data_IF_199429955748
#
_entry.id   IF_199429955748
#
_cell.length_a   1.000
_cell.length_b   1.000
_cell.length_c   1.000
_cell.angle_alpha   90.00
_cell.angle_beta   90.00
_cell.angle_gamma   90.00
#
_symmetry.space_group_name_H-M   'P 1'
#
loop_
_entity.id
_entity.type
_entity.pdbx_description
1 polymer ?
#
# COMPACT_ATOMS: atom_id res chain seq x y z
N UNK A 1 0.00 -25.25 5.53
CA UNK A 1 0.88 -24.26 5.08
C UNK A 1 -0.29 -22.64 5.05
N UNK A 2 -0.82 -22.60 6.09
CA UNK A 2 -1.94 -21.66 5.67
C UNK A 2 -1.32 -20.65 6.98
N UNK A 3 -0.56 -20.99 7.88
CA UNK A 3 -0.64 -20.30 8.92
C UNK A 3 0.26 -18.78 8.81
N UNK A 4 0.95 -19.17 8.03
CA UNK A 4 2.02 -18.05 7.38
C UNK A 4 1.39 -16.88 6.55
N UNK A 5 0.47 -17.01 5.75
CA UNK A 5 -0.29 -15.76 5.22
C UNK A 5 -1.73 -15.67 5.90
N UNK A 6 -1.96 -15.68 7.32
CA UNK A 6 -2.72 -15.25 8.47
C UNK A 6 -2.77 -13.86 9.23
N UNK A 7 -0.96 -13.63 9.08
CA UNK A 7 -0.32 -12.92 9.89
C UNK A 7 -0.65 -11.54 9.52
N UNK A 8 -0.86 -10.67 9.97
CA UNK A 8 -1.49 -9.64 9.18
C UNK A 8 0.09 -8.88 8.85
N UNK A 9 1.37 -9.21 9.91
CA UNK A 9 2.64 -8.92 9.52
C UNK A 9 3.29 -9.14 8.58
N UNK A 10 2.97 -10.73 7.52
CA UNK A 10 3.44 -11.25 6.66
C UNK A 10 2.47 -10.22 5.70
N UNK A 11 1.38 -9.94 5.65
CA UNK A 11 0.76 -9.13 4.51
C UNK A 11 1.27 -7.37 4.52
N UNK A 12 1.84 -7.46 5.73
CA UNK A 12 2.06 -5.66 5.97
C UNK A 12 3.65 -6.00 4.86
N UNK A 13 4.83 -7.29 5.06
CA UNK A 13 6.07 -6.86 5.24
C UNK A 13 5.74 -6.95 3.32
N UNK A 14 5.08 -8.03 2.96
CA UNK A 14 5.14 -8.42 1.09
C UNK A 14 4.60 -7.30 0.57
N UNK A 15 3.39 -7.06 0.84
CA UNK A 15 2.71 -5.97 0.30
C UNK A 15 3.58 -4.39 0.46
N UNK A 16 3.92 -4.24 1.21
CA UNK A 16 5.33 -3.34 1.22
C UNK A 16 6.31 -2.90 0.31
N UNK A 17 7.11 -4.74 0.30
CA UNK A 17 8.21 -5.25 -0.97
C UNK A 17 7.54 -4.61 -1.88
N UNK A 18 6.02 -5.03 -1.99
CA UNK A 18 5.42 -5.73 -3.76
C UNK A 18 5.04 -3.97 -4.03
N UNK A 19 4.81 -3.18 -3.26
CA UNK A 19 4.58 -1.48 -3.37
C UNK A 19 5.80 -0.98 -3.93
N UNK A 20 6.70 -0.86 -3.12
CA UNK A 20 7.72 -0.12 -3.65
C UNK A 20 8.70 -1.01 -5.06
N UNK A 21 8.55 -2.39 -5.31
CA UNK A 21 8.96 -2.75 -6.21
C UNK A 21 7.99 -2.01 -7.35
N UNK A 22 7.02 -2.33 -7.07
CA UNK A 22 6.05 -1.42 -8.56
C UNK A 22 6.80 -0.38 -8.73
N UNK A 23 6.52 0.98 -7.53
CA UNK A 23 7.11 1.94 -7.85
C UNK A 23 8.23 2.74 -8.43
N UNK A 24 9.12 1.49 -7.92
CA UNK A 24 10.73 1.40 -8.59
C UNK A 24 10.55 1.15 -9.84
N UNK A 25 9.77 0.01 -10.52
CA UNK A 25 9.95 -0.76 -12.00
C UNK A 25 9.22 0.54 -12.50
N UNK A 26 7.86 1.06 -12.54
CA UNK A 26 7.57 1.88 -12.87
C UNK A 26 7.92 3.16 -13.11
N UNK A 27 9.00 3.50 -11.74
CA UNK A 27 10.31 4.83 -12.00
C UNK A 27 10.66 4.03 -13.75
N UNK A 28 11.70 2.98 -13.64
CA UNK A 28 12.69 2.93 -14.42
C UNK A 28 12.07 2.62 -15.88
N UNK A 29 10.69 2.32 -15.80
CA UNK A 29 9.97 2.25 -17.50
C UNK A 29 9.59 3.61 -17.73
N UNK A 30 9.14 4.53 -17.29
CA UNK A 30 8.78 5.83 -17.53
C UNK A 30 9.54 6.99 -16.42
N UNK A 31 11.25 7.36 -16.80
CA UNK A 31 11.32 8.49 -15.91
C UNK A 31 10.65 9.49 -16.62
N UNK A 32 10.40 9.85 -17.61
CA UNK A 32 9.79 11.19 -18.05
C UNK A 32 8.32 11.47 -17.60
N UNK A 33 7.67 10.87 -17.05
CA UNK A 33 6.36 10.73 -16.36
C UNK A 33 5.49 10.94 -15.35
N UNK A 34 5.49 11.89 -14.60
CA UNK A 34 5.25 12.04 -13.01
C UNK A 34 4.16 10.96 -13.02
N UNK A 35 2.65 10.83 -13.59
CA UNK A 35 1.98 10.12 -13.27
C UNK A 35 1.86 8.78 -13.14
N UNK A 36 2.26 8.17 -13.68
CA UNK A 36 2.73 6.48 -13.61
C UNK A 36 3.72 5.86 -11.91
N UNK A 37 3.60 6.81 -11.30
CA UNK A 37 5.14 6.91 -10.37
C UNK A 37 3.78 6.62 -9.19
N UNK A 38 2.63 7.09 -9.36
CA UNK A 38 2.12 7.33 -8.33
C UNK A 38 0.88 6.14 -8.49
N UNK A 39 0.59 5.64 -9.64
CA UNK A 39 -0.39 3.97 -9.80
C UNK A 39 -0.72 3.10 -8.75
N UNK A 40 1.10 2.84 -7.85
CA UNK A 40 0.85 2.03 -6.74
C UNK A 40 -0.04 2.15 -5.64
N UNK A 41 0.51 3.71 -5.26
CA UNK A 41 -0.12 4.26 -4.40
C UNK A 41 -2.01 4.44 -4.69
N UNK A 42 -1.82 4.48 -6.03
CA UNK A 42 -3.32 4.85 -6.00
C UNK A 42 -4.09 3.44 -5.93
N UNK A 43 -3.60 2.36 -6.42
CA UNK A 43 -3.74 0.85 -5.96
C UNK A 43 -3.85 0.41 -4.77
N UNK A 44 -3.56 1.17 -3.88
CA UNK A 44 -3.34 0.91 -2.44
C UNK A 44 -4.69 1.78 -1.56
N UNK A 45 -4.58 2.95 -2.05
CA UNK A 45 -5.92 3.74 -1.76
C UNK A 45 -7.37 3.22 -1.83
N UNK A 46 -7.59 2.47 -3.37
CA UNK A 46 -8.75 1.77 -3.63
C UNK A 46 -8.49 0.58 -2.80
N UNK A 47 -7.88 -0.25 -2.74
CA UNK A 47 -8.04 -1.01 -1.83
C UNK A 47 -8.24 -0.80 -0.05
N UNK A 48 -7.27 0.42 0.35
CA UNK A 48 -7.91 0.65 1.65
C UNK A 48 -9.43 1.18 1.72
N UNK A 49 -9.91 1.98 0.73
CA UNK A 49 -11.37 2.68 0.58
C UNK A 49 -12.51 0.88 1.08
N UNK A 50 -11.54 -0.15 -0.19
CA UNK A 50 -12.04 -1.31 -0.19
C UNK A 50 -12.58 -2.23 1.47
N UNK A 51 -11.20 -1.90 2.21
CA UNK A 51 -11.35 -2.47 3.12
C UNK A 51 -12.49 -1.78 4.53
N UNK A 52 -11.55 -0.33 4.68
CA UNK A 52 -13.02 0.20 5.34
C UNK A 52 -13.79 0.18 5.04
N UNK A 53 -14.92 -0.12 3.99
CA UNK A 53 -16.10 -0.16 3.89
C UNK A 53 -16.85 -1.76 4.03
N UNK A 54 -15.45 -2.69 3.57
CA UNK A 54 -15.87 -4.21 4.18
C UNK A 54 -15.91 -4.32 5.54
N UNK A 55 -15.28 -3.34 6.35
CA UNK A 55 -14.92 -3.28 7.88
C UNK A 55 -16.11 -3.01 8.34
N UNK A 56 -16.87 -2.03 8.19
CA UNK A 56 -17.69 -1.09 8.18
C UNK A 56 -18.71 -1.94 9.39
N UNK A 57 -19.28 -2.61 8.88
CA UNK A 57 -20.31 -3.90 9.40
C UNK A 57 -19.85 -4.60 10.31
N UNK A 58 -18.51 -4.87 10.54
CA UNK A 58 -17.46 -5.52 11.32
C UNK A 58 -16.95 -5.06 12.15
N UNK A 59 -17.06 -3.97 12.39
CA UNK A 59 -16.45 -2.78 13.57
C UNK A 59 -17.16 -3.41 15.29
N UNK A 60 -18.28 -3.99 15.30
CA UNK A 60 -19.50 -4.26 16.22
C UNK A 60 -18.48 -6.14 16.92
N UNK A 61 -18.32 -6.14 15.78
CA UNK A 61 -18.33 -8.55 15.77
C UNK A 61 -16.60 -8.27 16.77
N UNK A 62 -16.27 -7.76 17.33
CA UNK A 62 -15.09 -8.13 18.25
C UNK A 62 -13.82 -8.39 17.49
N UNK A 63 -13.34 -9.22 17.75
CA UNK A 63 -11.83 -10.17 16.92
C UNK A 63 -11.80 -9.79 15.95
N UNK A 64 -12.98 -10.23 14.75
CA UNK A 64 -13.01 -9.67 13.60
C UNK A 64 -12.52 -8.38 12.99
N UNK A 65 -13.52 -7.70 13.88
CA UNK A 65 -13.57 -5.70 13.29
C UNK A 65 -12.18 -5.65 13.80
N UNK A 66 -11.76 -5.72 14.61
CA UNK A 66 -10.14 -5.92 15.27
C UNK A 66 -9.45 -5.73 14.43
N UNK A 67 -9.22 -7.20 13.60
CA UNK A 67 -8.78 -7.44 12.31
C UNK A 67 -8.44 -7.17 11.08
N UNK A 68 -9.93 -5.92 10.87
CA UNK A 68 -9.87 -5.41 9.72
C UNK A 68 -9.18 -3.93 9.69
N UNK A 69 -9.56 -3.56 10.91
CA UNK A 69 -8.83 -2.11 11.66
C UNK A 69 -7.20 -2.36 11.63
N UNK A 70 -6.40 -3.36 12.30
CA UNK A 70 -5.33 -3.75 11.98
C UNK A 70 -4.59 -3.43 10.00
N UNK A 71 -5.59 -4.40 10.07
CA UNK A 71 -5.33 -4.28 8.39
C UNK A 71 -5.38 -3.07 7.55
N UNK A 72 -6.13 -2.43 7.70
CA UNK A 72 -6.77 -0.87 7.33
C UNK A 72 -5.46 -0.18 7.56
N UNK A 73 -5.33 -0.03 8.91
CA UNK A 73 -3.79 0.94 9.72
C UNK A 73 -2.61 0.54 8.79
N UNK A 74 -2.35 -1.02 8.43
CA UNK A 74 -1.21 -1.12 8.05
C UNK A 74 -1.12 -1.51 6.86
N UNK A 75 -2.52 -1.06 5.89
CA UNK A 75 -2.20 -0.76 4.74
C UNK A 75 -2.01 0.96 4.11
N UNK A 76 -2.79 1.84 5.03
CA UNK A 76 -2.44 2.89 5.46
C UNK A 76 -1.19 3.15 5.36
N UNK A 77 -0.01 2.79 6.07
CA UNK A 77 1.25 3.37 6.23
C UNK A 77 1.98 2.03 4.98
N UNK A 78 1.38 1.77 4.59
CA UNK A 78 1.88 1.08 3.06
C UNK A 78 1.75 2.08 2.08
N UNK A 79 0.53 2.74 1.92
CA UNK A 79 0.39 3.46 0.97
C UNK A 79 1.03 4.87 1.30
N UNK A 80 1.36 5.18 2.46
CA UNK A 80 1.98 6.63 2.86
C UNK A 80 3.41 6.43 2.14
N UNK A 81 4.14 5.05 2.32
CA UNK A 81 5.53 4.82 2.15
C UNK A 81 4.72 4.69 0.54
N UNK A 82 4.32 4.34 -0.14
CA UNK A 82 4.54 3.89 -1.89
C UNK A 82 4.33 5.61 -2.16
N UNK A 83 3.71 6.35 -1.43
CA UNK A 83 3.40 7.80 -1.75
C UNK A 83 4.77 8.77 -1.75
N UNK A 84 5.15 8.51 -0.64
CA UNK A 84 6.46 9.16 -0.35
C UNK A 84 7.80 8.64 -0.97
N UNK A 85 7.50 7.40 -1.31
CA UNK A 85 8.74 6.90 -2.18
C UNK A 85 8.74 7.52 -3.80
N UNK A 86 7.43 7.62 -4.27
CA UNK A 86 7.15 8.32 -5.20
C UNK A 86 7.30 10.03 -5.43
N UNK A 87 7.19 10.83 -4.51
CA UNK A 87 7.69 11.81 -4.19
C UNK A 87 9.27 12.34 -4.10
N UNK A 88 9.95 11.30 -3.74
CA UNK A 88 11.44 11.07 -3.59
C UNK A 88 11.78 10.83 -5.06
N UNK A 89 11.68 9.65 -5.35
CA UNK A 89 11.92 9.67 -6.79
C UNK A 89 11.38 10.79 -7.85
N UNK A 90 10.56 11.49 -7.83
CA UNK A 90 10.34 12.63 -8.67
C UNK A 90 11.14 13.28 -8.30
N UNK A 91 11.57 13.90 -7.05
CA UNK A 91 12.77 15.14 -6.34
C UNK A 91 13.66 14.88 -7.27
N UNK A 92 14.21 13.78 -7.02
CA UNK A 92 15.70 13.12 -7.76
C UNK A 92 15.76 13.22 -9.55
N UNK A 93 14.86 13.66 -10.41
CA UNK A 93 15.17 13.96 -11.59
C UNK A 93 14.96 15.17 -11.85
N UNK A 94 14.34 16.23 -10.67
CA UNK A 94 14.28 17.66 -11.33
C UNK A 94 15.86 17.98 -10.87
N UNK A 95 17.05 17.11 -10.55
CA UNK A 95 18.16 17.60 -10.35
C UNK A 95 19.12 16.91 -11.20
N UNK A 96 18.36 15.74 -12.16
CA UNK A 96 19.53 15.27 -13.00
C UNK A 96 19.03 15.75 -14.30
#
# INVERSE_FOLDING_TARGET
MSFLLSHPVFIFVFGGLIILSLTYTLYRLFPSRKTPKYIPSFICLVFEIYLVVHAFPFISRGWEGMGYLMLSIANFFILLAGFISAKVFEHKQDYS
#
